data_IF_643222386198
#
_entry.id   IF_643222386198
#
_cell.length_a   1.000
_cell.length_b   1.000
_cell.length_c   1.000
_cell.angle_alpha   90.00
_cell.angle_beta   90.00
_cell.angle_gamma   90.00
#
_symmetry.space_group_name_H-M   'P 1'
#
loop_
_entity.id
_entity.type
_entity.pdbx_description
1 polymer ?
#
# COMPACT_ATOMS: atom_id res chain seq x y z
N UNK A 1 34.89 -2.46 -23.40
CA UNK A 1 34.08 -3.48 -23.91
C UNK A 1 32.82 -4.02 -22.92
N UNK A 2 32.82 -3.13 -21.62
CA UNK A 2 32.57 -3.10 -20.16
C UNK A 2 31.66 -1.98 -20.45
N UNK A 3 31.32 -1.42 -20.92
CA UNK A 3 30.45 -0.13 -21.15
C UNK A 3 29.46 0.15 -21.97
N UNK A 4 27.95 0.76 -21.70
CA UNK A 4 27.00 0.48 -22.09
C UNK A 4 27.18 1.12 -23.81
N UNK A 5 27.94 1.79 -24.00
CA UNK A 5 28.73 2.39 -25.71
C UNK A 5 29.55 1.96 -25.95
N UNK A 6 30.19 0.54 -25.21
CA UNK A 6 31.36 0.08 -25.79
C UNK A 6 31.61 -0.72 -27.13
N UNK A 7 30.83 -0.47 -27.89
CA UNK A 7 30.70 -1.23 -29.18
C UNK A 7 31.37 -0.48 -30.06
N UNK A 8 31.66 0.60 -29.68
CA UNK A 8 32.51 1.89 -30.73
C UNK A 8 33.28 2.98 -29.86
N UNK A 9 34.30 2.78 -30.84
CA UNK A 9 35.37 3.56 -29.83
C UNK A 9 36.18 4.92 -30.72
N UNK A 10 35.89 5.94 -30.11
CA UNK A 10 35.81 7.32 -30.92
C UNK A 10 37.85 7.45 -30.77
N UNK A 11 38.45 7.40 -31.60
CA UNK A 11 39.77 8.08 -31.33
C UNK A 11 39.77 9.73 -31.50
N UNK A 12 40.29 10.86 -30.66
CA UNK A 12 40.23 11.90 -30.27
C UNK A 12 41.71 12.48 -30.99
N UNK A 13 41.79 13.07 -31.83
CA UNK A 13 43.12 13.70 -32.57
C UNK A 13 43.14 15.31 -32.03
N UNK A 14 42.24 15.76 -31.58
CA UNK A 14 41.71 17.15 -30.96
C UNK A 14 40.90 17.33 -29.92
N UNK A 15 41.72 18.02 -28.61
CA UNK A 15 40.02 18.42 -27.63
C UNK A 15 40.22 19.69 -27.27
N UNK A 16 38.99 20.42 -27.48
CA UNK A 16 39.01 21.45 -27.29
C UNK A 16 37.94 21.88 -26.10
N UNK A 17 38.52 22.65 -25.13
CA UNK A 17 37.71 22.73 -23.75
C UNK A 17 36.54 24.04 -23.77
N UNK A 18 35.62 23.76 -24.31
CA UNK A 18 34.75 24.96 -24.40
C UNK A 18 34.35 25.77 -23.18
N UNK A 19 34.06 25.04 -22.25
CA UNK A 19 33.48 25.62 -20.81
C UNK A 19 34.15 24.90 -19.61
N UNK A 20 34.75 25.18 -18.84
CA UNK A 20 35.75 24.40 -17.00
C UNK A 20 34.12 24.29 -16.43
N UNK A 21 34.00 23.30 -15.81
CA UNK A 21 33.25 23.18 -14.80
C UNK A 21 33.65 22.89 -13.50
N UNK A 22 33.15 22.47 -12.23
CA UNK A 22 33.53 22.45 -10.68
C UNK A 22 33.31 21.09 -11.28
N UNK A 23 34.02 20.00 -10.25
CA UNK A 23 33.82 18.47 -10.16
C UNK A 23 32.36 18.37 -9.67
N UNK A 24 31.51 17.90 -10.20
CA UNK A 24 30.05 17.05 -9.10
C UNK A 24 30.26 17.20 -8.12
N UNK A 25 29.15 17.22 -7.17
CA UNK A 25 29.59 16.83 -5.60
C UNK A 25 29.24 15.05 -5.46
N UNK A 26 28.47 14.59 -6.62
CA UNK A 26 28.54 13.15 -6.71
C UNK A 26 28.25 12.70 -8.51
N UNK A 27 29.03 11.43 -8.54
CA UNK A 27 28.85 11.01 -9.81
C UNK A 27 27.54 10.78 -10.60
N UNK A 28 27.45 11.42 -12.19
CA UNK A 28 26.17 11.21 -12.72
C UNK A 28 25.76 10.21 -13.13
N UNK A 29 26.11 9.27 -13.06
CA UNK A 29 25.66 7.71 -13.00
C UNK A 29 24.79 6.80 -12.08
N UNK A 30 24.21 5.83 -12.07
CA UNK A 30 23.49 5.22 -11.13
C UNK A 30 24.09 3.84 -10.43
N UNK A 31 25.30 4.13 -10.83
CA UNK A 31 26.27 2.66 -9.80
C UNK A 31 26.72 3.10 -9.02
N UNK A 32 26.41 4.33 -7.86
CA UNK A 32 26.87 4.82 -6.67
C UNK A 32 25.37 5.16 -6.20
N UNK A 33 25.06 4.82 -4.69
CA UNK A 33 24.20 5.39 -3.69
C UNK A 33 24.77 6.31 -2.86
N UNK A 34 23.88 7.73 -3.47
CA UNK A 34 24.26 8.85 -2.98
C UNK A 34 22.74 8.96 -1.77
N UNK A 35 23.10 9.17 -0.79
CA UNK A 35 22.25 9.85 0.17
C UNK A 35 21.35 10.94 -0.49
N UNK A 36 19.73 10.59 0.30
CA UNK A 36 18.63 11.32 -0.71
C UNK A 36 19.14 12.92 -0.09
N UNK A 37 19.66 13.07 1.16
CA UNK A 37 19.49 14.21 1.43
C UNK A 37 20.86 15.60 0.71
N UNK A 38 21.57 14.48 0.09
CA UNK A 38 22.92 15.06 -1.11
C UNK A 38 22.50 15.19 -2.58
N UNK A 39 21.48 14.38 -2.64
CA UNK A 39 20.69 14.39 -4.20
C UNK A 39 19.74 15.74 -3.98
N UNK A 40 19.02 15.82 -2.91
CA UNK A 40 17.89 16.96 -2.74
C UNK A 40 18.64 18.53 -3.03
N UNK A 41 19.47 18.36 -2.08
CA UNK A 41 20.16 19.70 -2.04
C UNK A 41 21.16 20.47 -3.42
N UNK A 42 21.10 19.04 -4.26
CA UNK A 42 21.78 19.23 -5.76
C UNK A 42 20.87 18.84 -6.52
N UNK A 43 19.97 19.26 -6.73
CA UNK A 43 19.08 18.72 -7.24
C UNK A 43 18.74 18.61 -9.14
N UNK A 44 19.69 19.21 -9.27
CA UNK A 44 19.82 19.76 -11.07
C UNK A 44 20.86 18.61 -11.12
N UNK A 45 22.16 17.96 -10.56
CA UNK A 45 22.72 17.27 -10.81
C UNK A 45 22.25 15.80 -11.09
N UNK A 46 21.24 15.67 -9.78
CA UNK A 46 20.34 14.45 -9.61
C UNK A 46 19.38 13.97 -10.76
N UNK A 47 18.69 15.36 -11.30
CA UNK A 47 18.05 14.90 -12.53
C UNK A 47 18.48 15.06 -13.93
N UNK A 48 19.80 14.83 -13.72
CA UNK A 48 21.05 14.19 -14.89
C UNK A 48 21.04 12.72 -14.72
N UNK A 49 20.84 12.35 -13.61
CA UNK A 49 21.23 10.73 -13.41
C UNK A 49 20.09 9.96 -14.09
N UNK A 50 20.60 8.67 -15.12
CA UNK A 50 19.45 7.98 -15.78
C UNK A 50 18.15 7.74 -15.06
N UNK A 51 18.63 7.42 -14.19
CA UNK A 51 16.99 6.85 -13.20
C UNK A 51 15.99 7.75 -12.98
N UNK A 52 17.05 9.15 -12.02
CA UNK A 52 16.34 10.37 -11.59
C UNK A 52 15.66 10.79 -13.53
N UNK A 53 15.58 11.11 -14.06
CA UNK A 53 15.30 11.40 -15.76
C UNK A 53 14.48 10.55 -16.25
N UNK A 54 14.65 8.89 -16.17
CA UNK A 54 13.38 8.35 -16.62
C UNK A 54 12.48 8.14 -15.76
N UNK A 55 12.45 8.48 -14.30
CA UNK A 55 11.23 8.63 -13.55
C UNK A 55 10.10 9.79 -14.12
N UNK A 56 11.05 11.00 -14.47
CA UNK A 56 10.41 12.11 -14.68
C UNK A 56 9.85 12.10 -16.01
N UNK A 57 10.32 11.02 -16.77
CA UNK A 57 9.64 10.81 -18.44
C UNK A 57 8.55 9.77 -18.20
N UNK A 58 9.03 8.57 -17.32
CA UNK A 58 7.77 7.97 -17.16
C UNK A 58 6.76 8.65 -16.40
N UNK A 59 6.32 9.65 -15.65
CA UNK A 59 5.17 10.33 -14.86
C UNK A 59 4.73 10.51 -16.06
N UNK A 60 5.59 11.29 -16.98
CA UNK A 60 4.65 12.38 -18.24
C UNK A 60 4.06 11.56 -19.13
N UNK A 61 4.34 10.26 -19.34
CA UNK A 61 4.18 9.46 -19.90
C UNK A 61 2.61 8.66 -19.42
N UNK A 62 2.90 8.32 -17.93
CA UNK A 62 1.68 7.66 -17.41
C UNK A 62 0.43 9.25 -17.23
N UNK A 63 0.97 10.25 -17.44
CA UNK A 63 -0.68 11.57 -17.55
C UNK A 63 -1.04 11.50 -19.22
N UNK A 64 -0.42 10.81 -19.77
CA UNK A 64 -0.48 11.03 -20.76
C UNK A 64 -1.10 10.18 -21.54
N UNK A 65 -1.06 8.52 -20.83
CA UNK A 65 -1.71 7.51 -21.27
C UNK A 65 -3.15 8.04 -20.41
N UNK A 66 -3.14 8.01 -19.11
CA UNK A 66 -4.57 8.88 -17.98
C UNK A 66 -5.19 9.32 -19.26
N UNK A 67 -4.82 10.75 -19.38
CA UNK A 67 -5.29 11.44 -20.41
C UNK A 67 -5.95 10.66 -22.20
N UNK A 68 -5.27 10.04 -22.48
CA UNK A 68 -5.82 9.24 -23.52
C UNK A 68 -7.16 8.43 -23.39
N UNK A 69 -6.96 7.13 -22.31
CA UNK A 69 -7.79 6.57 -21.62
C UNK A 69 -9.35 6.93 -21.19
N UNK A 70 -8.81 7.88 -20.37
CA UNK A 70 -10.43 9.06 -20.09
C UNK A 70 -10.85 9.85 -21.32
N UNK A 71 -10.09 10.43 -22.24
CA UNK A 71 -11.02 11.23 -23.19
C UNK A 71 -11.25 9.86 -24.12
N UNK A 72 -10.51 8.67 -24.81
CA UNK A 72 -11.34 7.63 -24.86
C UNK A 72 -12.89 6.34 -24.69
N UNK A 73 -12.85 7.24 -23.44
CA UNK A 73 -14.47 7.01 -22.14
C UNK A 73 -14.85 8.05 -22.58
N UNK A 74 -15.03 8.98 -23.19
CA UNK A 74 -15.92 10.39 -22.91
C UNK A 74 -15.97 11.09 -22.16
N UNK A 75 -14.63 10.87 -20.91
CA UNK A 75 -14.29 12.40 -20.21
C UNK A 75 -13.73 13.49 -21.07
N UNK A 76 -14.51 14.29 -20.19
CA UNK A 76 -13.69 15.38 -20.45
C UNK A 76 -12.57 16.47 -19.37
N UNK A 77 -11.52 16.64 -19.72
CA UNK A 77 -10.71 17.14 -18.78
C UNK A 77 -10.88 18.86 -19.13
N UNK A 78 -11.06 18.89 -17.24
CA UNK A 78 -11.47 20.51 -17.17
C UNK A 78 -10.66 20.97 -15.85
N UNK A 79 -10.19 22.22 -16.34
CA UNK A 79 -8.90 22.71 -15.07
C UNK A 79 -9.97 23.83 -14.66
N UNK A 80 -9.90 23.85 -12.70
CA UNK A 80 -10.44 24.06 -12.32
C UNK A 80 -9.49 25.40 -11.54
N UNK A 81 -10.15 26.33 -10.59
CA UNK A 81 -9.72 27.51 -10.33
C UNK A 81 -8.79 27.09 -9.02
N UNK A 82 -7.48 27.35 -8.73
CA UNK A 82 -6.83 26.86 -7.95
C UNK A 82 -6.43 27.87 -6.73
N UNK A 83 -6.77 29.56 -6.91
CA UNK A 83 -7.16 30.50 -5.76
C UNK A 83 -8.57 30.31 -5.50
N UNK A 84 -8.94 30.10 -4.52
CA UNK A 84 -10.52 29.70 -4.08
C UNK A 84 -10.63 29.84 -2.62
N UNK A 85 -12.09 29.37 -2.20
CA UNK A 85 -11.77 29.25 -0.67
C UNK A 85 -11.64 28.34 -0.23
N UNK A 86 -11.65 28.58 1.37
CA UNK A 86 -11.59 27.31 2.33
C UNK A 86 -12.79 26.73 2.12
N UNK A 87 -12.61 25.61 1.65
CA UNK A 87 -13.87 24.14 1.89
C UNK A 87 -13.97 22.88 2.76
N UNK A 88 -14.29 22.53 4.33
CA UNK A 88 -14.53 21.55 4.94
C UNK A 88 -14.66 20.40 4.05
N UNK A 89 -13.16 20.20 3.85
CA UNK A 89 -12.98 18.72 3.21
C UNK A 89 -12.16 17.69 4.16
N UNK A 90 -11.50 18.07 5.25
CA UNK A 90 -11.24 17.03 6.78
C UNK A 90 -9.84 17.45 6.70
N UNK A 91 -9.18 17.94 5.60
CA UNK A 91 -7.88 18.54 5.70
C UNK A 91 -7.65 19.76 6.44
N UNK A 92 -6.55 20.43 6.72
CA UNK A 92 -6.13 21.92 6.78
C UNK A 92 -5.81 22.40 5.44
N UNK A 93 -6.38 23.83 5.53
CA UNK A 93 -6.10 24.79 4.34
C UNK A 93 -4.98 25.42 3.81
N UNK A 94 -4.45 25.50 3.14
CA UNK A 94 -3.11 26.44 2.99
C UNK A 94 -3.94 27.64 2.64
N UNK A 95 -4.00 28.81 3.26
CA UNK A 95 -4.58 30.23 2.79
C UNK A 95 -2.89 31.07 2.82
N UNK A 96 -3.98 31.69 1.64
CA UNK A 96 -3.25 33.11 0.98
C UNK A 96 -3.90 34.25 1.40
N UNK A 97 -3.20 35.70 2.19
CA UNK A 97 -3.81 36.23 2.09
C UNK A 97 -4.28 37.54 0.50
N UNK A 98 -5.13 38.05 0.71
CA UNK A 98 -5.56 38.64 -0.32
C UNK A 98 -4.74 39.85 -0.46
N UNK A 99 -4.16 40.73 -1.72
CA UNK A 99 -3.57 41.96 -1.55
C UNK A 99 -4.75 42.95 -2.11
N UNK A 100 -5.42 42.52 -2.33
CA UNK A 100 -6.74 43.58 -3.29
C UNK A 100 -7.69 43.62 -1.82
N UNK A 101 -8.36 42.71 -1.22
CA UNK A 101 -9.15 42.70 -0.19
C UNK A 101 -8.76 42.50 0.79
N UNK A 102 -8.81 43.50 1.71
CA UNK A 102 -7.87 43.92 3.08
C UNK A 102 -8.72 42.42 3.98
N UNK A 103 -8.11 42.33 4.91
CA UNK A 103 -8.95 41.42 5.92
C UNK A 103 -9.23 40.05 5.26
N UNK A 104 -8.77 39.25 3.81
CA UNK A 104 -9.47 38.86 3.48
C UNK A 104 -8.53 37.75 2.63
N UNK A 105 -8.73 36.42 2.43
CA UNK A 105 -8.05 34.91 2.40
C UNK A 105 -8.38 34.34 0.85
N UNK A 106 -7.87 33.51 0.24
CA UNK A 106 -8.12 32.66 -0.77
C UNK A 106 -7.43 31.40 -0.16
N UNK A 107 -7.50 30.43 -0.48
CA UNK A 107 -7.12 29.21 -0.28
C UNK A 107 -6.83 28.15 -1.56
N UNK A 108 -5.80 27.03 -1.16
CA UNK A 108 -5.32 26.41 -2.04
C UNK A 108 -6.30 25.49 -1.46
N UNK A 109 -6.70 24.77 -3.10
CA UNK A 109 -8.07 23.72 -3.03
C UNK A 109 -7.04 21.87 -2.35
N UNK A 110 -7.97 21.75 -1.44
CA UNK A 110 -7.78 20.27 -1.33
C UNK A 110 -8.20 19.03 -2.23
N UNK A 111 -8.98 19.56 -2.94
CA UNK A 111 -9.62 18.72 -3.97
C UNK A 111 -10.55 19.84 -4.93
N UNK A 112 -11.04 19.24 -6.38
CA UNK A 112 -11.73 20.41 -7.32
C UNK A 112 -13.25 19.35 -6.72
N UNK A 113 -13.72 19.16 -5.77
CA UNK A 113 -14.26 18.72 -5.03
C UNK A 113 -15.70 19.42 -5.34
N UNK A 114 -15.72 20.74 -5.15
CA UNK A 114 -16.89 21.97 -5.42
C UNK A 114 -17.39 21.72 -6.91
N UNK A 115 -16.03 22.31 -7.65
CA UNK A 115 -16.05 22.46 -9.24
C UNK A 115 -16.67 21.46 -9.81
N UNK A 116 -16.39 20.41 -9.84
CA UNK A 116 -16.55 18.75 -10.26
C UNK A 116 -18.29 18.43 -9.93
N UNK A 117 -18.36 18.79 -8.74
CA UNK A 117 -20.01 19.24 -8.40
C UNK A 117 -21.31 20.16 -9.01
N UNK A 118 -20.10 21.62 -9.38
CA UNK A 118 -20.74 22.41 -10.10
C UNK A 118 -21.17 21.98 -11.82
N UNK A 119 -19.92 21.22 -12.11
CA UNK A 119 -20.07 21.40 -13.68
C UNK A 119 -20.35 19.86 -13.76
N UNK A 120 -21.15 18.37 -12.86
CA UNK A 120 -22.19 18.26 -13.09
C UNK A 120 -23.56 18.76 -13.13
N UNK A 121 -23.57 19.33 -11.79
CA UNK A 121 -25.28 20.36 -12.41
C UNK A 121 -25.14 21.10 -13.32
N UNK A 122 -23.86 21.51 -14.07
CA UNK A 122 -24.59 22.25 -15.21
C UNK A 122 -24.14 21.54 -16.19
N UNK A 123 -24.28 20.48 -16.13
CA UNK A 123 -24.87 19.40 -17.58
C UNK A 123 -23.29 19.02 -18.06
N UNK A 124 -22.46 18.76 -17.38
CA UNK A 124 -21.04 17.88 -17.90
C UNK A 124 -21.45 16.55 -17.04
N UNK A 125 -21.68 15.66 -18.31
CA UNK A 125 -22.01 14.05 -17.91
C UNK A 125 -20.58 13.66 -17.12
N UNK A 126 -19.56 13.50 -17.63
CA UNK A 126 -18.07 13.06 -17.49
C UNK A 126 -16.89 14.12 -17.92
N UNK A 127 -16.39 13.89 -16.44
CA UNK A 127 -15.34 15.35 -15.92
C UNK A 127 -14.22 14.39 -15.70
N UNK A 128 -12.85 14.90 -15.83
CA UNK A 128 -11.76 14.61 -14.98
C UNK A 128 -10.25 16.01 -15.02
N UNK A 129 -9.90 15.49 -14.07
CA UNK A 129 -8.47 16.48 -14.43
C UNK A 129 -7.13 15.85 -13.80
N UNK A 130 -6.25 16.34 -14.38
CA UNK A 130 -5.08 15.93 -13.71
C UNK A 130 -4.71 17.21 -12.39
N UNK A 131 -5.55 16.97 -11.50
CA UNK A 131 -5.18 18.04 -10.44
C UNK A 131 -4.05 18.70 -9.53
N UNK A 132 -3.72 19.66 -9.28
CA UNK A 132 -2.93 20.10 -8.21
C UNK A 132 -3.61 20.27 -6.98
N UNK A 133 -2.96 19.20 -5.89
CA UNK A 133 -4.09 19.41 -4.52
C UNK A 133 -3.05 19.69 -3.32
N UNK A 134 -3.56 20.30 -2.54
CA UNK A 134 -2.73 20.66 -1.12
C UNK A 134 -3.37 21.10 -0.12
N UNK A 135 -2.92 20.00 0.86
CA UNK A 135 -3.10 19.86 2.31
C UNK A 135 -2.33 19.90 3.56
N UNK A 136 -2.32 20.89 4.34
CA UNK A 136 -1.75 21.53 5.43
C UNK A 136 -1.84 20.34 6.51
N UNK A 137 -1.21 19.08 6.51
CA UNK A 137 -1.35 17.93 7.24
C UNK A 137 0.35 17.62 7.38
N UNK A 138 0.39 16.48 8.66
CA UNK A 138 1.45 16.43 9.23
C UNK A 138 2.36 14.86 7.57
N UNK A 139 3.78 15.20 8.11
CA UNK A 139 4.02 14.71 6.57
C UNK A 139 4.28 13.22 7.19
N UNK A 140 4.24 12.20 6.11
CA UNK A 140 4.88 10.83 6.15
C UNK A 140 5.03 10.35 4.76
N UNK A 141 5.61 9.26 5.08
CA UNK A 141 7.12 8.74 3.90
C UNK A 141 6.00 8.46 2.67
N UNK A 142 4.31 8.78 2.64
CA UNK A 142 3.59 8.40 1.76
C UNK A 142 2.72 9.73 1.18
N UNK A 143 2.97 10.89 1.95
CA UNK A 143 2.16 11.89 2.29
C UNK A 143 2.92 13.31 1.91
N UNK A 144 2.56 13.80 0.60
CA UNK A 144 3.47 15.12 0.83
C UNK A 144 2.46 16.31 0.89
N UNK A 145 2.46 17.71 1.09
CA UNK A 145 1.60 18.62 1.31
C UNK A 145 1.02 19.42 0.07
N UNK A 146 1.54 19.10 -1.12
CA UNK A 146 1.55 19.55 -2.59
C UNK A 146 1.29 17.86 -3.75
N UNK A 147 0.66 18.16 -4.17
CA UNK A 147 0.66 16.40 -4.62
C UNK A 147 -0.37 16.18 -5.94
N UNK A 148 -0.47 15.50 -6.99
CA UNK A 148 -1.37 15.30 -7.91
C UNK A 148 -2.55 14.16 -7.73
N UNK A 149 -4.02 14.70 -8.34
CA UNK A 149 -4.85 13.55 -8.24
C UNK A 149 -5.30 13.75 -9.21
N UNK A 150 -5.82 12.06 -10.12
CA UNK A 150 -6.62 11.88 -11.09
C UNK A 150 -7.65 12.47 -10.35
N UNK A 151 -8.15 13.06 -10.67
CA UNK A 151 -9.89 13.54 -10.07
C UNK A 151 -10.84 13.43 -11.10
N UNK A 152 -11.40 12.56 -11.02
CA UNK A 152 -12.91 11.85 -12.30
C UNK A 152 -14.50 12.26 -11.30
N UNK A 153 -15.19 12.90 -11.97
CA UNK A 153 -16.68 12.98 -11.63
C UNK A 153 -17.94 12.35 -13.20
N UNK A 154 -18.59 11.67 -12.58
CA UNK A 154 -19.45 11.18 -13.79
C UNK A 154 -21.18 11.40 -13.36
N UNK A 155 -22.09 11.78 -13.95
CA UNK A 155 -23.27 11.47 -13.61
C UNK A 155 -24.50 10.30 -14.26
N UNK A 156 -25.18 9.67 -13.56
CA UNK A 156 -26.28 9.05 -14.66
C UNK A 156 -25.42 7.23 -14.42
N UNK A 157 -24.11 7.31 -13.46
CA UNK A 157 -23.18 5.87 -13.72
C UNK A 157 -24.13 5.11 -11.97
N UNK A 158 -23.15 3.87 -12.22
CA UNK A 158 -23.46 3.06 -10.77
C UNK A 158 -22.13 3.20 -10.28
N UNK A 159 -21.82 1.98 -9.10
CA UNK A 159 -20.40 1.56 -8.48
C UNK A 159 -19.65 0.60 -9.28
N UNK A 160 -20.59 -0.18 -10.35
CA UNK A 160 -19.54 -1.14 -10.96
C UNK A 160 -18.67 -0.34 -12.36
N UNK A 161 -19.62 0.92 -13.18
CA UNK A 161 -19.25 1.29 -13.99
C UNK A 161 -17.93 2.14 -13.60
N UNK A 162 -17.61 2.75 -12.21
CA UNK A 162 -16.43 3.27 -11.81
C UNK A 162 -15.52 2.56 -11.36
N UNK A 163 -15.68 1.66 -11.24
CA UNK A 163 -15.05 0.48 -10.47
C UNK A 163 -13.84 -0.53 -11.91
N UNK A 164 -14.86 -0.46 -12.65
CA UNK A 164 -14.38 -0.67 -14.24
C UNK A 164 -13.62 0.15 -14.95
N UNK A 165 -13.98 1.51 -14.62
CA UNK A 165 -13.32 2.47 -15.27
C UNK A 165 -11.58 2.30 -14.43
N UNK A 166 -11.66 1.97 -13.29
CA UNK A 166 -10.63 2.17 -12.12
C UNK A 166 -9.51 0.72 -12.50
N UNK A 167 -10.39 -0.28 -12.49
CA UNK A 167 -9.47 -1.48 -12.72
C UNK A 167 -8.62 -1.57 -14.39
N UNK A 168 -9.70 -1.15 -15.40
CA UNK A 168 -9.21 -1.08 -16.60
C UNK A 168 -7.69 0.01 -17.15
N UNK A 169 -8.02 1.20 -16.47
CA UNK A 169 -6.98 2.14 -16.36
C UNK A 169 -5.66 1.36 -15.81
N UNK A 170 -5.86 0.94 -14.53
CA UNK A 170 -4.59 0.48 -13.96
C UNK A 170 -4.32 -0.69 -14.53
N UNK A 171 -4.74 -1.38 -15.45
CA UNK A 171 -4.33 -3.07 -16.02
C UNK A 171 -3.69 -1.95 -17.03
N UNK A 172 -4.50 -1.10 -17.80
CA UNK A 172 -3.22 -0.75 -19.18
C UNK A 172 -2.17 0.36 -18.53
N UNK A 173 -2.12 0.75 -17.41
CA UNK A 173 -0.67 1.18 -17.30
C UNK A 173 0.34 0.72 -16.35
N UNK A 174 -0.31 -0.73 -16.28
CA UNK A 174 0.46 -1.76 -15.49
C UNK A 174 1.15 -2.72 -16.92
N UNK A 175 0.57 -3.01 -17.80
CA UNK A 175 0.86 -3.29 -19.28
C UNK A 175 2.08 -2.55 -19.86
N UNK A 176 1.76 -1.45 -19.86
CA UNK A 176 2.40 -0.50 -20.84
C UNK A 176 3.56 -0.12 -20.32
N UNK A 177 3.51 -0.18 -18.46
CA UNK A 177 5.17 0.16 -17.94
C UNK A 177 5.77 -1.01 -17.33
N UNK A 178 5.11 -1.82 -16.88
CA UNK A 178 5.64 -3.46 -16.38
C UNK A 178 6.02 -4.54 -16.94
N UNK A 179 4.89 -4.73 -18.03
CA UNK A 179 5.00 -5.48 -19.20
C UNK A 179 4.30 -6.80 -18.87
N UNK A 180 3.32 -6.51 -17.74
CA UNK A 180 2.65 -7.44 -17.28
C UNK A 180 1.30 -7.58 -17.58
N UNK A 181 0.21 -8.33 -17.33
CA UNK A 181 -1.07 -8.47 -17.78
C UNK A 181 -1.41 -8.92 -16.39
N UNK A 182 -2.45 -7.75 -16.09
CA UNK A 182 -3.57 -7.83 -14.20
C UNK A 182 -4.59 -8.79 -15.21
N UNK A 183 -5.08 -9.65 -14.62
CA UNK A 183 -6.24 -10.01 -14.50
C UNK A 183 -7.71 -9.46 -13.45
N UNK A 184 -8.90 -9.71 -13.48
CA UNK A 184 -9.39 -8.95 -12.60
C UNK A 184 -9.55 -8.51 -11.33
N UNK A 185 -9.51 -7.45 -10.36
CA UNK A 185 -9.51 -7.10 -9.38
C UNK A 185 -9.69 -7.62 -8.62
N UNK A 186 -9.64 -8.78 -7.62
CA UNK A 186 -10.75 -9.50 -6.33
C UNK A 186 -11.77 -8.27 -5.65
N UNK A 187 -13.14 -8.41 -5.50
CA UNK A 187 -14.00 -7.24 -5.05
C UNK A 187 -13.83 -8.40 -3.32
N UNK A 188 -13.30 -7.28 -2.10
CA UNK A 188 -13.30 -8.01 -0.92
C UNK A 188 -14.68 -7.01 -0.35
N UNK A 189 -15.32 -7.61 0.51
CA UNK A 189 -16.06 -7.07 1.10
C UNK A 189 -15.56 -6.73 3.07
N UNK A 190 -15.59 -5.66 3.44
CA UNK A 190 -15.13 -5.09 4.34
C UNK A 190 -14.91 -5.40 5.70
N UNK A 191 -16.27 -6.39 6.43
CA UNK A 191 -15.75 -7.45 7.00
C UNK A 191 -15.13 -8.55 7.21
N UNK A 192 -15.42 -9.17 5.58
CA UNK A 192 -14.41 -10.03 5.44
C UNK A 192 -12.93 -10.07 5.40
N UNK A 193 -12.85 -8.34 4.73
CA UNK A 193 -11.42 -8.21 4.78
C UNK A 193 -10.62 -8.14 6.54
N UNK A 194 -11.63 -7.21 6.71
CA UNK A 194 -11.32 -7.10 8.43
C UNK A 194 -11.11 -8.11 9.21
N UNK A 195 -11.86 -9.52 9.02
CA UNK A 195 -11.96 -10.78 9.83
C UNK A 195 -10.65 -11.20 9.12
N UNK A 196 -10.57 -11.69 7.89
CA UNK A 196 -9.49 -12.50 7.54
C UNK A 196 -7.88 -12.13 7.21
N UNK A 197 -8.10 -10.51 7.48
CA UNK A 197 -6.50 -9.77 7.49
C UNK A 197 -6.48 -8.83 8.41
N UNK A 198 -7.09 -7.79 9.31
CA UNK A 198 -7.35 -6.73 10.20
C UNK A 198 -6.88 -5.59 9.61
N UNK A 199 -7.28 -5.51 8.11
CA UNK A 199 -6.79 -4.31 7.37
C UNK A 199 -8.12 -4.35 6.38
N UNK A 200 -8.83 -3.22 6.15
CA UNK A 200 -9.57 -2.80 5.16
C UNK A 200 -8.81 -2.81 3.48
N UNK A 201 -7.45 -2.71 3.68
CA UNK A 201 -6.78 -3.15 2.46
C UNK A 201 -5.64 -3.76 2.19
N UNK A 202 -5.57 -4.98 2.57
CA UNK A 202 -4.93 -5.96 2.67
C UNK A 202 -3.56 -5.97 1.39
N UNK A 203 -2.73 -6.72 1.37
CA UNK A 203 -1.61 -6.94 0.42
C UNK A 203 -1.66 -8.07 -0.12
N UNK A 204 -3.03 -8.63 -1.12
CA UNK A 204 -3.39 -9.88 -1.44
C UNK A 204 -1.97 -10.88 -2.17
N UNK A 205 -0.50 -10.29 -2.24
CA UNK A 205 0.22 -10.76 -3.15
C UNK A 205 0.89 -12.05 -1.42
N UNK A 206 0.50 -11.22 -0.29
CA UNK A 206 0.43 -12.11 1.21
C UNK A 206 -0.44 -13.21 1.18
N UNK A 207 0.14 -13.66 1.22
CA UNK A 207 -1.54 -15.13 0.98
C UNK A 207 -1.52 -15.60 2.62
N UNK A 208 -1.83 -14.74 3.83
CA UNK A 208 -1.41 -15.39 5.09
C UNK A 208 -3.05 -14.68 5.44
N UNK A 209 -3.53 -15.36 6.01
CA UNK A 209 -5.00 -15.32 6.61
C UNK A 209 -5.27 -15.31 7.96
N UNK A 210 -6.08 -14.81 8.91
CA UNK A 210 -6.39 -14.99 10.21
C UNK A 210 -7.73 -16.19 9.74
N UNK A 211 -7.70 -17.35 10.39
CA UNK A 211 -8.60 -18.23 10.06
C UNK A 211 -9.83 -17.81 11.86
N UNK A 212 -10.67 -17.75 11.81
CA UNK A 212 -11.36 -18.05 13.25
C UNK A 212 -11.42 -19.97 13.46
N UNK A 213 -11.23 -19.76 14.75
CA UNK A 213 -11.31 -21.16 15.35
C UNK A 213 -11.54 -21.13 16.80
N UNK A 214 -12.71 -20.44 16.71
CA UNK A 214 -13.16 -19.70 18.31
C UNK A 214 -14.42 -20.91 18.66
N UNK A 215 -15.65 -21.49 17.69
CA UNK A 215 -15.88 -23.31 17.80
C UNK A 215 -15.01 -24.11 18.44
N UNK A 216 -13.81 -24.21 17.45
CA UNK A 216 -12.88 -25.17 17.87
C UNK A 216 -12.31 -25.31 19.60
N UNK A 217 -12.51 -24.31 19.88
CA UNK A 217 -11.35 -24.02 21.48
C UNK A 217 -12.52 -23.66 22.14
N UNK A 218 -13.22 -22.98 22.04
CA UNK A 218 -14.63 -22.64 23.23
C UNK A 218 -14.66 -23.89 24.74
N UNK A 219 -14.61 -24.81 24.15
CA UNK A 219 -14.62 -26.11 25.62
C UNK A 219 -13.46 -26.51 25.80
N UNK A 220 -12.04 -26.31 25.28
CA UNK A 220 -11.11 -26.45 26.15
C UNK A 220 -10.88 -26.23 27.60
N UNK A 221 -9.97 -27.10 27.94
CA UNK A 221 -8.94 -26.47 29.40
C UNK A 221 -8.33 -25.00 29.58
N UNK A 222 -7.86 -25.10 27.79
CA UNK A 222 -7.10 -23.79 28.06
C UNK A 222 -7.76 -22.64 27.78
N UNK A 223 -7.78 -22.24 29.28
CA UNK A 223 -9.03 -20.61 29.74
C UNK A 223 -8.14 -19.95 28.22
N UNK A 224 -7.13 -19.17 28.37
CA UNK A 224 -6.86 -18.09 27.25
C UNK A 224 -7.63 -18.40 26.02
N UNK A 225 -7.85 -19.02 25.78
CA UNK A 225 -8.71 -19.58 24.43
C UNK A 225 -10.06 -19.67 24.58
N UNK A 226 -10.49 -20.56 25.29
CA UNK A 226 -12.03 -21.10 25.86
C UNK A 226 -12.70 -19.76 26.25
N UNK A 227 -12.19 -18.93 27.35
CA UNK A 227 -12.73 -17.51 27.44
C UNK A 227 -13.54 -16.32 26.60
N UNK A 228 -12.15 -16.05 26.00
CA UNK A 228 -12.48 -15.26 24.65
C UNK A 228 -13.55 -15.88 23.52
N UNK A 229 -13.08 -17.46 23.25
CA UNK A 229 -14.46 -17.97 22.43
C UNK A 229 -15.89 -17.91 22.61
N UNK A 230 -15.92 -17.56 23.98
CA UNK A 230 -17.42 -18.05 24.82
C UNK A 230 -17.97 -16.66 24.60
N UNK A 231 -16.49 -15.14 24.30
CA UNK A 231 -17.24 -13.82 24.96
C UNK A 231 -17.21 -13.44 23.19
N UNK A 232 -18.85 -12.53 22.90
CA UNK A 232 -19.27 -11.91 21.79
C UNK A 232 -18.34 -11.14 20.95
N UNK A 233 -17.35 -10.19 21.91
CA UNK A 233 -16.74 -9.11 21.96
C UNK A 233 -15.24 -9.67 22.01
N UNK A 234 -15.07 -10.79 21.67
CA UNK A 234 -13.72 -11.41 21.43
C UNK A 234 -13.37 -12.57 20.37
N UNK A 235 -12.48 -12.96 20.00
CA UNK A 235 -12.30 -13.88 19.15
C UNK A 235 -10.89 -14.74 19.18
N UNK A 236 -10.97 -15.67 18.90
CA UNK A 236 -9.90 -16.90 18.99
C UNK A 236 -9.40 -17.18 17.26
N UNK A 237 -8.17 -16.39 16.57
CA UNK A 237 -7.63 -17.10 15.66
C UNK A 237 -6.68 -17.95 15.88
N UNK A 238 -6.15 -18.40 14.42
CA UNK A 238 -4.95 -18.73 13.99
C UNK A 238 -4.57 -18.06 12.65
N UNK A 239 -3.57 -18.13 12.62
CA UNK A 239 -2.14 -17.65 11.44
C UNK A 239 -1.41 -19.01 11.10
N UNK A 240 -1.44 -19.59 9.79
CA UNK A 240 -0.50 -20.08 9.24
C UNK A 240 0.75 -19.56 8.85
N UNK A 241 1.69 -19.51 9.02
CA UNK A 241 3.02 -19.24 8.54
C UNK A 241 3.62 -20.57 7.50
N UNK A 242 3.52 -20.87 6.40
CA UNK A 242 4.03 -21.52 5.23
C UNK A 242 5.73 -22.02 5.83
N UNK A 243 6.43 -22.97 5.79
CA UNK A 243 7.72 -23.05 6.25
C UNK A 243 8.12 -22.41 7.56
N UNK A 244 7.26 -21.78 8.18
CA UNK A 244 7.69 -20.88 9.55
C UNK A 244 8.36 -21.59 11.01
N UNK A 245 8.44 -23.08 10.57
CA UNK A 245 9.23 -23.94 11.95
C UNK A 245 10.98 -23.34 12.02
N UNK A 246 11.29 -22.85 10.53
CA UNK A 246 12.64 -22.44 10.71
C UNK A 246 12.87 -21.50 12.05
N UNK A 247 11.36 -20.51 12.24
CA UNK A 247 11.74 -19.50 13.29
C UNK A 247 12.58 -19.90 14.27
N UNK A 248 13.55 -18.97 14.96
CA UNK A 248 14.04 -19.39 16.38
C UNK A 248 13.31 -19.12 17.52
N UNK A 249 13.46 -19.57 18.73
CA UNK A 249 12.74 -18.92 20.10
C UNK A 249 12.79 -17.58 20.20
N UNK A 250 14.16 -17.14 20.05
CA UNK A 250 14.31 -15.84 19.70
C UNK A 250 13.30 -14.76 19.22
N UNK A 251 13.21 -15.02 17.55
CA UNK A 251 12.61 -14.36 16.56
C UNK A 251 10.83 -14.48 17.08
N UNK A 252 10.36 -15.42 17.80
CA UNK A 252 9.25 -15.70 18.39
C UNK A 252 8.93 -15.16 19.52
N UNK A 253 9.75 -14.72 20.23
CA UNK A 253 9.57 -13.72 21.57
C UNK A 253 9.72 -12.24 21.24
N UNK A 254 10.30 -11.81 19.90
CA UNK A 254 10.38 -10.80 19.24
C UNK A 254 9.22 -10.48 18.67
N UNK A 255 8.29 -11.60 18.22
CA UNK A 255 6.85 -11.09 17.96
C UNK A 255 6.12 -11.29 19.26
N UNK A 256 6.43 -11.65 19.65
CA UNK A 256 5.42 -12.06 21.20
C UNK A 256 5.95 -10.05 21.84
N UNK A 257 6.75 -9.87 21.95
CA UNK A 257 6.85 -8.05 22.33
C UNK A 257 6.04 -7.06 21.50
N UNK A 258 6.12 -7.95 20.09
CA UNK A 258 5.71 -7.16 19.29
C UNK A 258 4.20 -6.76 19.36
N UNK A 259 3.44 -8.46 19.21
CA UNK A 259 1.86 -7.82 19.33
C UNK A 259 1.49 -7.52 21.16
N UNK A 260 2.64 -7.46 22.04
CA UNK A 260 2.14 -6.79 23.49
C UNK A 260 1.60 -5.77 23.40
N UNK A 261 2.64 -4.94 22.31
CA UNK A 261 2.44 -3.34 22.43
C UNK A 261 1.09 -3.29 21.38
N UNK A 262 0.69 -4.10 20.81
CA UNK A 262 -0.47 -4.10 20.09
C UNK A 262 -1.64 -4.18 21.36
N UNK A 263 -1.59 -4.86 22.01
CA UNK A 263 -2.53 -5.39 23.34
C UNK A 263 -2.82 -6.08 23.74
N UNK A 264 -2.20 -7.39 22.94
CA UNK A 264 -2.01 -9.12 23.28
C UNK A 264 -1.15 -9.26 24.69
N UNK A 265 -2.36 -9.83 24.89
CA UNK A 265 -1.80 -10.69 26.50
C UNK A 265 -0.23 -11.73 26.10
N UNK A 266 -0.30 -12.11 24.96
CA UNK A 266 0.65 -13.16 24.79
C UNK A 266 0.51 -13.61 22.89
N UNK A 267 1.32 -14.80 22.66
CA UNK A 267 1.87 -14.83 21.23
C UNK A 267 1.50 -16.61 21.12
N UNK A 268 0.30 -17.21 21.15
CA UNK A 268 0.79 -19.05 21.43
C UNK A 268 1.20 -19.23 20.14
N UNK A 269 1.42 -20.28 20.02
CA UNK A 269 2.51 -21.11 18.67
C UNK A 269 2.58 -22.51 18.66
N UNK A 270 2.10 -22.93 17.75
CA UNK A 270 2.48 -24.73 17.15
C UNK A 270 3.30 -24.48 16.30
N UNK A 271 4.57 -25.49 16.32
CA UNK A 271 5.28 -25.80 14.98
C UNK A 271 4.94 -27.04 14.59
N UNK A 272 5.23 -27.40 13.22
CA UNK A 272 4.43 -29.03 12.77
C UNK A 272 5.88 -28.98 12.06
N UNK A 273 6.27 -29.98 12.67
CA UNK A 273 7.44 -30.86 12.28
C UNK A 273 7.35 -32.21 11.40
N UNK A 274 5.66 -33.07 11.88
CA UNK A 274 5.45 -33.97 11.02
C UNK A 274 3.68 -34.16 10.75
N UNK A 275 3.06 -34.17 10.20
CA UNK A 275 1.53 -34.03 10.04
C UNK A 275 0.85 -35.08 10.11
N UNK A 276 2.20 -36.57 9.52
CA UNK A 276 1.36 -37.83 9.59
C UNK A 276 1.59 -38.73 10.92
N UNK A 277 2.58 -37.84 12.02
CA UNK A 277 2.42 -38.77 13.20
C UNK A 277 2.11 -36.96 14.09
N UNK A 278 0.43 -36.40 14.40
CA UNK A 278 0.59 -35.79 15.27
C UNK A 278 0.31 -35.51 16.43
N UNK A 279 0.98 -36.81 17.28
CA UNK A 279 0.78 -36.94 18.58
C UNK A 279 2.78 -36.70 18.72
N UNK A 280 3.57 -36.93 18.30
CA UNK A 280 5.12 -36.33 18.03
C UNK A 280 5.83 -35.23 17.18
N UNK A 281 4.52 -34.91 16.33
CA UNK A 281 4.87 -34.27 15.45
C UNK A 281 4.68 -32.89 15.25
N UNK A 282 3.80 -32.24 16.18
CA UNK A 282 3.45 -31.15 16.91
C UNK A 282 4.31 -30.55 18.22
N UNK A 283 5.23 -29.63 17.86
CA UNK A 283 5.97 -29.14 19.18
C UNK A 283 5.26 -27.69 20.08
N UNK A 284 4.54 -27.71 20.50
CA UNK A 284 3.94 -26.00 21.66
C UNK A 284 3.59 -26.56 23.11
N UNK A 285 4.61 -25.44 23.88
CA UNK A 285 3.78 -25.47 25.45
C UNK A 285 2.28 -26.01 25.65
N UNK A 286 1.53 -25.22 24.57
CA UNK A 286 -0.19 -25.47 24.53
C UNK A 286 -0.45 -26.67 24.32
N UNK A 287 0.11 -27.03 23.83
CA UNK A 287 -0.72 -28.61 23.42
C UNK A 287 -1.09 -29.80 24.28
N UNK A 288 -1.03 -29.41 25.49
CA UNK A 288 -0.92 -30.62 26.78
C UNK A 288 -2.40 -30.04 27.19
N UNK A 289 -2.78 -28.71 27.02
CA UNK A 289 -4.06 -28.22 27.10
C UNK A 289 -5.35 -28.14 26.02
N UNK A 290 -4.99 -28.79 24.72
CA UNK A 290 -5.48 -28.90 24.30
C UNK A 290 -6.01 -30.91 23.93
N UNK A 291 -7.23 -30.94 23.41
CA UNK A 291 -7.41 -32.33 22.23
C UNK A 291 -7.44 -32.82 21.98
N UNK A 292 -7.52 -33.77 21.39
CA UNK A 292 -6.87 -34.77 20.29
C UNK A 292 -7.69 -34.42 18.91
N UNK A 293 -8.77 -34.29 19.77
CA UNK A 293 -9.86 -33.98 18.75
C UNK A 293 -9.94 -32.59 17.43
N UNK A 294 -9.39 -31.30 18.85
CA UNK A 294 -9.49 -30.04 18.41
C UNK A 294 -8.04 -30.24 17.56
N UNK A 295 -7.02 -30.48 18.16
CA UNK A 295 -5.88 -30.73 17.76
C UNK A 295 -5.97 -30.98 15.92
N UNK A 296 -6.14 -32.60 15.74
CA UNK A 296 -6.76 -32.96 14.38
C UNK A 296 -7.70 -32.11 13.45
N UNK A 297 -8.87 -31.24 14.11
CA UNK A 297 -9.36 -30.05 13.20
C UNK A 297 -8.53 -28.72 13.01
N UNK A 298 -7.95 -28.52 13.53
CA UNK A 298 -6.94 -27.30 13.47
C UNK A 298 -5.80 -27.94 12.05
N UNK A 299 -5.31 -29.12 12.01
CA UNK A 299 -4.57 -29.92 10.77
C UNK A 299 -5.36 -29.63 9.66
N UNK A 300 -6.79 -30.27 9.54
CA UNK A 300 -7.49 -30.62 8.83
C UNK A 300 -8.00 -29.21 8.18
N UNK A 301 -8.66 -28.26 8.94
CA UNK A 301 -9.28 -27.00 8.70
C UNK A 301 -7.97 -25.90 7.84
N UNK A 302 -7.26 -26.10 9.06
CA UNK A 302 -5.93 -24.97 8.34
C UNK A 302 -4.97 -25.61 7.40
N UNK A 303 -4.69 -26.80 6.69
CA UNK A 303 -4.47 -27.70 5.49
C UNK A 303 -3.09 -27.56 5.88
N UNK A 304 -2.52 -27.91 7.44
CA UNK A 304 -1.26 -28.02 7.79
C UNK A 304 -0.17 -28.75 7.18
N UNK A 305 0.83 -28.26 6.97
CA UNK A 305 1.68 -29.05 6.17
C UNK A 305 3.30 -29.22 7.35
N UNK A 306 4.11 -30.15 6.68
CA UNK A 306 5.18 -30.19 7.65
C UNK A 306 6.48 -28.77 7.12
N UNK A 307 7.05 -28.64 8.39
CA UNK A 307 7.59 -27.18 8.57
C UNK A 307 6.88 -25.85 8.86
N UNK A 308 5.51 -26.21 8.88
CA UNK A 308 4.62 -24.83 9.01
C UNK A 308 4.77 -24.34 10.85
N UNK A 309 4.40 -23.61 10.45
CA UNK A 309 4.14 -22.51 11.96
C UNK A 309 2.83 -22.31 12.58
N UNK A 310 2.29 -22.17 13.14
CA UNK A 310 1.28 -21.48 13.51
C UNK A 310 1.17 -20.54 15.04
N UNK A 311 0.87 -19.51 14.59
CA UNK A 311 0.47 -18.62 15.50
C UNK A 311 -0.84 -18.32 15.78
N UNK A 312 -1.53 -17.84 17.15
CA UNK A 312 -2.53 -17.73 17.62
C UNK A 312 -3.03 -16.17 18.47
N UNK A 313 -3.77 -15.75 18.09
CA UNK A 313 -4.55 -14.77 18.69
C UNK A 313 -5.58 -14.99 19.26
N UNK A 314 -5.44 -14.19 20.78
CA UNK A 314 -7.29 -14.52 21.35
C UNK A 314 -7.16 -13.45 22.47
N UNK A 315 -8.35 -13.35 22.05
CA UNK A 315 -8.62 -11.96 23.23
C UNK A 315 -9.81 -11.04 22.30
N UNK A 316 -10.13 -9.74 22.64
CA UNK A 316 -10.81 -8.78 22.37
C UNK A 316 -10.64 -8.50 21.05
N UNK A 317 -11.52 -8.70 19.73
CA UNK A 317 -12.23 -8.76 18.60
C UNK A 317 -10.90 -7.11 17.86
N UNK A 318 -11.11 -6.18 18.47
CA UNK A 318 -10.41 -5.07 18.26
C UNK A 318 -8.55 -5.12 18.52
N UNK A 319 -7.98 -6.03 19.73
CA UNK A 319 -6.63 -6.31 19.79
C UNK A 319 -6.53 -7.76 18.43
N UNK A 320 -7.13 -8.84 18.09
CA UNK A 320 -7.04 -10.07 17.70
C UNK A 320 -6.74 -9.35 15.77
#
# INVERSE_FOLDING_TARGET
KNMTTGEIELVAEEIVILSKAATPVFPLDDYQDVNEDVRLKNRVLDLRRPEMNQRIVTRSKISSTIRNYLDDNDFHEIETPILTKATPEGARDFILPSRVQSGKFFALPQSPQLFKQLLMMGGLDKYYQIARCFRDEDLRADRQPEFTQIDIEASFIDQEYIMEIGENMIKELVHMFCGDSLDSFPVLNWHDSMRDYGCDKPDLRIPLKLVEISELVKDEEFKVFAEPAKDNNSRVVALKIPRGNSLSRGQIDEYTKFVSKLGAKGLAYIKVNNTDDIENGLQSPILKFLNKETINSLVAELDLNNDDLLFFGAGKASVV
#
